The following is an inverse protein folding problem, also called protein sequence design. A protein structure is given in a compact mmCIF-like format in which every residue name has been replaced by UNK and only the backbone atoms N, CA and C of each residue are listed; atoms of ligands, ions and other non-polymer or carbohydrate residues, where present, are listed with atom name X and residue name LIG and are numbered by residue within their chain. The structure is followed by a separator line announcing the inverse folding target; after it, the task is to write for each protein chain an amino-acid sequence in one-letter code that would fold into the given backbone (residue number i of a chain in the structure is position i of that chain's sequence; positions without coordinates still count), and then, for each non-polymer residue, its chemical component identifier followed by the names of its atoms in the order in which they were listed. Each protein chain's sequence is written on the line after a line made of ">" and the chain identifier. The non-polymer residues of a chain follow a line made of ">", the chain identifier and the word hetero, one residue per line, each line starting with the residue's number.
data_IF_881255675181
#
_entry.id   IF_881255675181
#
_cell.length_a   1.000
_cell.length_b   1.000
_cell.length_c   1.000
_cell.angle_alpha   90.00
_cell.angle_beta   90.00
_cell.angle_gamma   90.00
#
_symmetry.space_group_name_H-M   'P 1'
#
loop_
_entity.id
_entity.type
_entity.pdbx_description
1 polymer ?
#
# COMPACT_ATOMS: atom_id res chain seq x y z
N UNK A 1 -19.22 10.90 15.89
CA UNK A 1 -18.41 10.29 13.81
C UNK A 1 -17.31 9.88 14.37
N UNK A 2 -16.51 8.78 14.09
CA UNK A 2 -15.34 8.69 14.57
C UNK A 2 -14.14 9.73 13.83
N UNK A 3 -14.32 10.24 12.90
CA UNK A 3 -13.47 11.16 12.13
C UNK A 3 -13.49 12.17 12.90
N UNK A 4 -14.57 12.31 14.09
CA UNK A 4 -14.01 13.48 14.98
C UNK A 4 -13.09 13.23 16.21
N UNK A 5 -13.10 11.79 16.49
CA UNK A 5 -12.21 11.56 17.77
C UNK A 5 -11.31 12.36 18.15
N UNK A 6 -10.10 11.98 17.29
CA UNK A 6 -9.12 12.82 17.88
C UNK A 6 -9.11 14.41 17.70
N UNK A 7 -9.72 14.53 16.84
CA UNK A 7 -10.48 16.01 16.89
C UNK A 7 -11.04 16.61 18.48
N UNK A 8 -11.52 15.97 18.91
CA UNK A 8 -12.07 15.69 20.16
C UNK A 8 -11.20 15.91 21.47
N UNK A 9 -9.84 14.64 21.17
CA UNK A 9 -8.81 14.38 22.02
C UNK A 9 -8.03 16.20 21.98
N UNK A 10 -8.05 16.54 21.01
CA UNK A 10 -6.84 17.64 20.92
C UNK A 10 -7.76 19.10 21.25
N UNK A 11 -8.93 18.84 20.98
CA UNK A 11 -9.74 20.04 21.70
C UNK A 11 -10.01 20.47 23.30
N UNK A 12 -9.62 19.12 23.85
CA UNK A 12 -9.84 18.44 25.23
C UNK A 12 -8.42 18.67 25.74
N UNK A 13 -7.33 19.73 25.07
CA UNK A 13 -6.11 19.54 25.41
C UNK A 13 -5.44 18.30 25.85
N UNK A 14 -5.57 17.56 24.79
CA UNK A 14 -4.94 15.63 25.11
C UNK A 14 -3.94 15.61 23.99
N UNK A 15 -3.46 16.76 23.02
CA UNK A 15 -2.38 16.39 22.41
C UNK A 15 -1.07 16.56 23.04
N UNK A 16 -0.66 17.06 24.48
CA UNK A 16 0.18 16.32 25.14
C UNK A 16 0.55 15.11 25.32
N UNK A 17 -0.29 14.35 25.57
CA UNK A 17 -0.62 13.07 26.40
C UNK A 17 -0.35 11.89 25.69
N UNK A 18 -0.39 11.68 24.26
CA UNK A 18 0.24 10.73 23.36
C UNK A 18 1.52 10.83 22.42
N UNK A 19 2.25 10.20 22.01
CA UNK A 19 3.55 9.88 21.24
C UNK A 19 2.64 9.81 19.68
N UNK A 20 1.92 9.32 19.45
CA UNK A 20 1.53 9.15 17.73
C UNK A 20 -0.09 8.17 17.95
N UNK A 21 -0.64 8.75 16.95
CA UNK A 21 -1.70 8.12 16.69
C UNK A 21 -1.95 6.86 16.10
N UNK A 22 -2.73 5.96 16.48
CA UNK A 22 -2.86 4.63 15.73
C UNK A 22 -4.31 4.94 14.58
N UNK A 23 -4.35 4.76 13.62
CA UNK A 23 -6.15 4.96 12.63
C UNK A 23 -5.69 3.26 11.86
N UNK A 24 -7.20 3.06 11.59
CA UNK A 24 -7.31 1.52 10.48
C UNK A 24 -7.59 2.07 9.20
N UNK A 25 -7.20 1.22 8.40
CA UNK A 25 -7.62 1.34 6.86
C UNK A 25 -8.30 0.12 6.29
N UNK A 26 -9.46 0.22 5.79
CA UNK A 26 -9.92 -1.26 5.02
C UNK A 26 -10.40 -0.26 3.74
N UNK A 27 -10.09 -1.41 2.78
CA UNK A 27 -10.76 -1.72 1.00
C UNK A 27 -11.52 -2.64 1.07
N UNK A 28 -12.25 -2.15 0.29
CA UNK A 28 -13.22 -3.59 0.21
C UNK A 28 -13.22 -3.52 -1.61
N UNK A 29 -13.04 -4.95 -1.72
CA UNK A 29 -13.22 -5.50 -3.07
C UNK A 29 -14.12 -5.49 -4.00
N UNK A 30 -13.78 -4.76 -5.60
CA UNK A 30 -15.46 -4.44 -6.29
C UNK A 30 -15.04 -4.95 -7.35
N UNK A 31 -15.04 -6.64 -7.28
CA UNK A 31 -15.74 -7.41 -8.34
C UNK A 31 -14.94 -7.80 -9.47
N UNK A 32 -13.65 -7.11 -9.57
CA UNK A 32 -12.87 -7.29 -10.97
C UNK A 32 -11.12 -7.22 -10.14
N UNK A 33 -10.54 -7.69 -11.10
CA UNK A 33 -9.07 -7.36 -10.92
C UNK A 33 -8.52 -6.50 -10.39
N UNK A 34 -8.00 -6.33 -9.47
CA UNK A 34 -7.19 -5.22 -9.13
C UNK A 34 -8.31 -3.92 -8.41
N UNK A 35 -9.58 -4.36 -8.54
CA UNK A 35 -9.94 -3.27 -8.56
C UNK A 35 -10.84 -3.25 -6.22
N UNK A 36 -11.13 -2.48 -6.12
CA UNK A 36 -11.01 -2.03 -4.81
C UNK A 36 -11.37 -0.54 -4.14
N UNK A 37 -12.29 -0.25 -3.28
CA UNK A 37 -12.48 0.99 -3.03
C UNK A 37 -12.86 1.24 -1.98
N UNK A 38 -12.84 2.70 -0.76
CA UNK A 38 -13.60 2.68 0.47
C UNK A 38 -14.65 4.43 -0.13
N UNK A 39 -15.78 3.77 0.02
CA UNK A 39 -16.63 5.28 -0.86
C UNK A 39 -16.59 6.17 0.29
N UNK A 40 -16.30 5.55 1.88
CA UNK A 40 -16.87 6.88 2.97
C UNK A 40 -15.06 7.63 2.74
N UNK A 41 -14.01 7.48 1.67
CA UNK A 41 -13.06 8.47 1.77
C UNK A 41 -12.79 8.30 0.67
N UNK A 42 -13.78 8.18 -0.21
CA UNK A 42 -13.90 8.70 -1.79
C UNK A 42 -12.56 8.52 -2.48
N UNK A 43 -11.82 6.96 -2.12
CA UNK A 43 -10.90 6.34 -2.59
C UNK A 43 -11.02 5.29 -3.53
N UNK A 44 -10.90 5.01 -4.64
CA UNK A 44 -10.76 3.79 -5.22
C UNK A 44 -9.17 3.38 -5.66
N UNK A 45 -8.88 2.21 -6.75
CA UNK A 45 -8.04 1.78 -7.39
C UNK A 45 -7.59 2.93 -8.44
N UNK A 46 -8.50 3.25 -9.28
CA UNK A 46 -8.63 4.09 -10.40
C UNK A 46 -8.29 5.27 -10.22
N UNK A 47 -8.44 6.11 -8.44
CA UNK A 47 -7.93 7.44 -8.52
C UNK A 47 -6.89 7.93 -7.72
N UNK A 48 -6.84 6.92 -6.02
CA UNK A 48 -6.12 7.28 -5.37
C UNK A 48 -4.87 6.41 -4.86
N UNK A 49 -5.45 4.92 -4.95
CA UNK A 49 -4.94 3.74 -4.72
C UNK A 49 -5.52 3.48 -3.15
N UNK A 50 -4.45 2.70 -2.42
CA UNK A 50 -5.16 1.83 -0.87
C UNK A 50 -5.55 3.29 -0.35
N UNK A 51 -6.62 3.32 0.67
CA UNK A 51 -7.31 3.99 1.81
C UNK A 51 -6.44 4.48 3.03
N UNK A 52 -5.37 4.10 3.09
CA UNK A 52 -4.29 4.30 3.55
C UNK A 52 -3.73 5.91 3.34
N UNK A 53 -3.43 5.99 1.74
CA UNK A 53 -3.03 7.47 1.31
C UNK A 53 -3.89 8.80 1.87
N UNK A 54 -4.84 8.84 1.69
CA UNK A 54 -5.86 9.38 2.30
C UNK A 54 -6.28 9.91 3.56
N UNK A 55 -6.03 8.49 4.41
CA UNK A 55 -5.85 8.81 6.01
C UNK A 55 -4.96 9.38 6.67
N UNK A 56 -4.30 8.57 6.39
CA UNK A 56 -2.69 9.51 6.79
C UNK A 56 -2.45 11.22 6.56
N UNK A 57 -2.74 11.26 5.42
CA UNK A 57 -2.86 12.81 5.20
C UNK A 57 -3.69 13.26 5.88
N UNK A 58 -5.13 13.09 5.96
CA UNK A 58 -6.18 13.40 7.02
C UNK A 58 -5.66 13.68 8.65
N UNK A 59 -5.21 13.06 8.74
CA UNK A 59 -4.37 12.46 10.23
C UNK A 59 -3.41 13.72 10.51
N UNK A 60 -2.26 13.30 9.86
CA UNK A 60 -1.05 14.81 9.37
C UNK A 60 -1.85 16.43 9.26
N UNK A 61 -3.26 16.58 8.61
CA UNK A 61 -3.40 17.97 8.68
C UNK A 61 -3.92 18.41 9.99
N UNK A 62 -5.25 17.33 10.73
CA UNK A 62 -5.69 17.32 11.71
C UNK A 62 -4.76 17.97 13.37
N UNK A 63 -3.48 16.90 12.76
CA UNK A 63 -2.32 17.12 13.62
C UNK A 63 -1.87 18.32 13.58
N UNK A 64 -1.82 18.82 12.36
CA UNK A 64 -1.09 20.50 12.25
C UNK A 64 -1.76 21.43 12.83
N UNK A 65 -3.19 20.85 12.31
CA UNK A 65 -4.22 22.43 13.15
C UNK A 65 -4.10 22.59 14.65
N UNK A 66 -3.82 21.91 14.94
CA UNK A 66 -3.70 21.93 16.26
C UNK A 66 -2.20 21.88 16.88
N UNK A 67 -1.19 21.78 16.11
CA UNK A 67 0.42 21.80 16.94
C UNK A 67 0.93 21.27 17.03
N UNK A 68 0.42 19.58 16.82
CA UNK A 68 1.16 18.77 16.87
C UNK A 68 1.52 17.73 15.84
N UNK A 69 2.26 18.48 15.02
CA UNK A 69 2.55 17.39 13.44
C UNK A 69 3.72 16.78 13.57
N UNK A 70 4.25 16.45 14.93
CA UNK A 70 5.39 15.85 15.11
C UNK A 70 5.07 14.34 15.98
N UNK A 71 3.44 14.29 15.78
CA UNK A 71 3.54 12.61 16.16
C UNK A 71 3.26 12.01 15.37
N UNK A 72 3.92 10.80 15.50
CA UNK A 72 4.09 9.60 14.61
C UNK A 72 2.42 8.99 14.13
N UNK A 73 2.41 8.10 12.84
CA UNK A 73 1.93 7.57 12.84
C UNK A 73 1.80 6.07 12.33
N UNK A 74 0.27 6.02 13.29
CA UNK A 74 0.41 4.05 13.09
C UNK A 74 -0.67 3.35 12.28
N UNK A 75 -0.70 2.78 11.13
CA UNK A 75 -1.95 1.71 10.32
C UNK A 75 -1.85 0.69 11.24
N UNK A 76 -2.49 0.44 12.46
CA UNK A 76 -2.61 -0.63 12.99
C UNK A 76 -3.85 -1.93 12.71
N UNK A 77 -4.51 -1.66 11.69
CA UNK A 77 -4.96 -2.40 10.66
C UNK A 77 -5.32 -2.17 9.71
N UNK A 78 -4.82 -3.28 8.23
CA UNK A 78 -5.02 -2.65 6.93
C UNK A 78 -5.33 -4.42 6.01
N UNK A 79 -6.35 -4.38 5.30
CA UNK A 79 -6.67 -5.42 4.71
C UNK A 79 -7.95 -4.46 3.67
N UNK A 80 -7.84 -5.96 2.77
CA UNK A 80 -8.58 -5.57 1.78
C UNK A 80 -9.73 -6.17 1.96
N UNK A 81 -11.08 -6.22 1.87
CA UNK A 81 -11.98 -7.03 2.62
C UNK A 81 -13.07 -7.38 1.58
N UNK A 82 -13.21 -8.81 1.37
CA UNK A 82 -14.44 -9.56 0.64
C UNK A 82 -15.69 -10.05 1.77
N UNK A 83 -16.49 -10.39 1.94
CA UNK A 83 -17.75 -10.52 2.64
C UNK A 83 -18.01 -12.80 1.71
N UNK A 84 -18.19 -12.55 0.59
CA UNK A 84 -18.59 -13.47 -0.73
C UNK A 84 -17.74 -14.39 -1.77
N UNK A 85 -16.48 -13.64 -1.11
CA UNK A 85 -15.38 -13.93 -2.17
C UNK A 85 -14.50 -15.55 -1.96
N UNK A 86 -15.08 -16.11 -0.91
CA UNK A 86 -14.71 -17.69 -0.58
C UNK A 86 -14.18 -18.21 -1.62
N UNK A 87 -12.90 -18.76 -1.52
CA UNK A 87 -12.39 -19.64 -3.13
C UNK A 87 -12.49 -18.88 -4.48
N UNK A 88 -11.94 -17.41 -4.50
CA UNK A 88 -12.07 -16.46 -5.38
C UNK A 88 -10.63 -16.78 -5.83
N UNK A 89 -10.44 -16.49 -7.11
CA UNK A 89 -9.06 -16.86 -7.02
C UNK A 89 -8.48 -15.04 -7.63
N UNK A 90 -9.65 -14.35 -8.38
CA UNK A 90 -9.49 -13.04 -8.97
C UNK A 90 -9.05 -11.89 -7.66
N UNK A 91 -10.07 -12.22 -6.72
CA UNK A 91 -10.22 -11.60 -5.26
C UNK A 91 -8.00 -11.90 -4.45
N UNK A 92 -8.25 -13.31 -4.47
CA UNK A 92 -6.98 -13.76 -4.21
C UNK A 92 -5.54 -13.09 -4.89
N UNK A 93 -5.96 -12.99 -5.89
CA UNK A 93 -4.47 -12.06 -6.45
C UNK A 93 -4.90 -10.67 -6.51
N UNK A 94 -6.06 -10.01 -6.53
CA UNK A 94 -6.05 -8.59 -5.94
C UNK A 94 -5.94 -8.44 -4.75
N UNK A 95 -6.04 -8.94 -3.56
CA UNK A 95 -5.23 -9.14 -2.54
C UNK A 95 -3.98 -9.22 -2.44
N UNK A 96 -2.76 -9.99 -2.91
CA UNK A 96 -1.67 -10.15 -3.27
C UNK A 96 -1.06 -8.72 -3.88
N UNK A 97 -2.21 -7.92 -4.97
CA UNK A 97 -1.45 -6.70 -5.50
C UNK A 97 -1.74 -5.84 -4.25
N UNK A 98 -2.75 -5.76 -3.80
CA UNK A 98 -3.39 -4.74 -2.85
C UNK A 98 -2.10 -4.80 -1.53
N UNK A 99 -2.07 -6.29 -1.21
CA UNK A 99 -0.94 -5.66 0.37
C UNK A 99 0.49 -5.36 0.21
N UNK A 100 1.21 -5.27 -1.22
CA UNK A 100 2.15 -4.83 -1.53
C UNK A 100 1.82 -3.14 -1.71
N UNK A 101 0.77 -2.86 -2.66
CA UNK A 101 0.33 -1.21 -2.84
C UNK A 101 0.08 -0.74 -1.39
N UNK A 102 -0.45 -1.28 -0.70
CA UNK A 102 -1.01 -0.48 0.64
C UNK A 102 0.44 -0.89 1.58
N UNK A 103 1.37 -1.81 1.59
CA UNK A 103 2.56 -1.48 2.30
C UNK A 103 3.64 -0.66 1.78
N UNK A 104 4.09 -0.50 0.69
CA UNK A 104 4.61 1.10 0.03
C UNK A 104 3.89 1.99 0.11
N UNK A 105 2.23 2.41 -0.08
CA UNK A 105 2.11 3.76 0.32
C UNK A 105 1.71 3.95 2.25
N UNK A 106 2.00 2.93 2.67
CA UNK A 106 2.22 3.42 4.38
C UNK A 106 3.36 3.65 4.51
N UNK A 107 4.68 3.21 3.75
CA UNK A 107 6.20 3.43 3.76
C UNK A 107 6.33 4.96 2.91
N UNK A 108 5.14 5.47 2.15
CA UNK A 108 5.97 6.80 1.35
C UNK A 108 4.93 7.80 2.33
N UNK A 109 3.99 7.42 3.14
CA UNK A 109 2.94 8.46 3.90
C UNK A 109 4.11 8.42 5.27
N UNK A 110 5.41 7.88 5.45
CA UNK A 110 5.94 7.76 6.90
C UNK A 110 5.56 7.09 7.83
N UNK A 111 4.46 6.50 7.90
CA UNK A 111 4.21 5.56 8.88
C UNK A 111 5.22 4.80 9.78
N UNK A 112 5.16 4.53 10.69
CA UNK A 112 6.12 3.71 12.01
C UNK A 112 5.67 2.71 11.90
N UNK A 113 4.12 1.95 11.40
CA UNK A 113 3.75 0.52 10.77
C UNK A 113 2.50 0.63 10.09
N UNK A 114 2.50 -0.64 9.41
CA UNK A 114 1.37 -0.85 9.13
C UNK A 114 1.13 -2.42 9.05
N UNK A 115 0.12 -2.73 9.93
CA UNK A 115 -0.02 -4.15 10.43
C UNK A 115 -1.25 -4.60 9.53
N UNK A 116 -0.62 -5.77 9.16
CA UNK A 116 -2.27 -6.50 8.02
C UNK A 116 -3.26 -7.18 9.19
N UNK A 117 -4.76 -6.58 9.02
CA UNK A 117 -5.42 -7.54 9.83
C UNK A 117 -6.15 -8.83 8.85
N UNK A 118 -6.01 -9.94 9.19
CA UNK A 118 -4.56 -10.32 10.24
C UNK A 118 -4.12 -11.88 9.36
N UNK A 119 -3.42 -12.20 10.03
CA UNK A 119 -2.92 -13.71 10.08
C UNK A 119 -4.25 -14.64 9.10
N UNK A 120 -5.25 -14.88 10.10
CA UNK A 120 -6.26 -15.98 9.49
C UNK A 120 -7.71 -14.91 9.14
N UNK A 121 -7.76 -13.58 9.49
CA UNK A 121 -8.01 -12.46 8.88
C UNK A 121 -9.52 -12.50 9.35
N UNK A 122 -10.61 -11.71 8.60
CA UNK A 122 -12.08 -11.14 8.43
C UNK A 122 -12.22 -10.68 7.04
N UNK A 123 -13.43 -11.32 6.65
CA UNK A 123 -14.30 -11.56 5.45
C UNK A 123 -12.93 -11.54 4.16
N UNK A 124 -12.30 -12.87 4.23
CA UNK A 124 -11.57 -13.65 3.58
C UNK A 124 -10.07 -13.03 3.28
N UNK A 125 -10.13 -11.54 4.05
CA UNK A 125 -8.79 -10.67 4.19
C UNK A 125 -7.18 -11.96 4.87
N UNK A 126 -7.46 -12.62 5.35
CA UNK A 126 -6.37 -14.06 5.93
C UNK A 126 -5.63 -14.18 5.01
N UNK A 127 -4.27 -13.68 5.29
CA UNK A 127 -2.72 -14.47 4.30
C UNK A 127 -2.69 -15.72 4.54
N UNK A 128 -3.16 -16.58 5.36
CA UNK A 128 -3.31 -17.81 5.60
C UNK A 128 -4.58 -18.53 5.08
N UNK A 129 -4.87 -19.74 5.52
CA UNK A 129 -5.91 -20.74 5.06
C UNK A 129 -6.25 -21.03 6.86
N UNK A 130 -7.06 -21.94 6.99
CA UNK A 130 -7.72 -22.38 7.83
C UNK A 130 -6.56 -23.52 8.61
N UNK A 131 -5.98 -24.00 7.16
CA UNK A 131 -5.11 -25.08 7.88
C UNK A 131 -3.54 -24.76 7.64
N UNK A 132 -3.39 -23.37 8.07
CA UNK A 132 -1.91 -22.47 7.72
C UNK A 132 -1.35 -22.64 6.49
N UNK A 133 -1.61 -23.28 5.36
CA UNK A 133 -1.27 -23.06 4.25
C UNK A 133 -1.24 -21.62 3.50
N UNK A 134 -0.54 -21.16 2.91
CA UNK A 134 -0.21 -19.61 2.11
C UNK A 134 -0.96 -19.32 1.41
N UNK A 135 -1.67 -18.02 1.43
CA UNK A 135 -2.31 -17.46 0.08
C UNK A 135 -1.28 -16.41 -0.27
N UNK A 136 -1.93 -16.32 -1.69
CA UNK A 136 -0.87 -15.16 -2.47
C UNK A 136 -0.32 -14.29 -1.93
N UNK A 137 -1.23 -13.42 -1.09
CA UNK A 137 -1.34 -12.27 -0.36
C UNK A 137 0.12 -12.40 0.69
N UNK A 138 0.27 -13.66 1.16
CA UNK A 138 1.50 -14.07 2.14
C UNK A 138 2.77 -13.81 1.62
N UNK A 139 2.56 -14.62 0.45
CA UNK A 139 3.79 -14.15 -0.16
C UNK A 139 4.12 -13.28 -1.04
N UNK A 140 3.42 -12.36 -1.43
CA UNK A 140 3.15 -10.79 -1.67
C UNK A 140 4.24 -10.43 -0.69
N UNK A 141 2.87 -10.19 0.94
CA UNK A 141 3.81 -9.33 1.91
C UNK A 141 5.04 -10.04 2.11
N UNK A 142 5.47 -11.28 2.04
CA UNK A 142 6.81 -11.71 2.60
C UNK A 142 7.95 -10.81 1.84
N UNK A 143 7.51 -10.63 0.22
CA UNK A 143 8.50 -10.19 -0.37
C UNK A 143 8.68 -8.66 -0.47
N UNK A 144 7.39 -8.47 -0.46
CA UNK A 144 7.09 -6.63 -0.16
C UNK A 144 7.76 -6.03 1.06
N UNK A 145 7.76 -6.94 2.03
CA UNK A 145 8.79 -7.03 3.61
C UNK A 145 9.82 -6.72 3.30
N UNK A 146 10.55 -8.18 2.46
CA UNK A 146 11.76 -8.16 2.32
C UNK A 146 12.85 -6.83 1.77
N UNK A 147 12.08 -6.63 -0.08
CA UNK A 147 12.48 -5.81 -0.45
C UNK A 147 12.56 -4.24 -0.58
N UNK A 148 11.34 -3.69 0.67
CA UNK A 148 11.31 -2.45 1.11
C UNK A 148 12.14 -2.76 2.10
N UNK A 149 12.57 -3.11 3.38
CA UNK A 149 13.01 -3.54 4.45
C UNK A 149 14.19 -2.27 4.74
N UNK A 150 13.84 -1.07 5.61
CA UNK A 150 15.05 -0.46 5.86
C UNK A 150 14.71 0.51 4.81
N UNK A 151 14.27 0.72 3.85
CA UNK A 151 14.19 1.41 2.41
C UNK A 151 13.36 2.86 3.36
N UNK A 152 14.11 3.61 2.88
CA UNK A 152 13.56 5.08 2.82
C UNK A 152 12.68 5.80 1.35
N UNK A 153 11.47 6.18 1.84
CA UNK A 153 10.62 6.89 0.22
C UNK A 153 11.42 7.96 0.33
N UNK A 154 11.76 8.43 -1.08
CA UNK A 154 12.51 9.10 -1.79
C UNK A 154 11.09 10.06 -2.90
N UNK A 155 10.47 9.60 -3.64
CA UNK A 155 9.50 10.90 -4.14
C UNK A 155 8.72 9.90 -4.84
N UNK A 156 7.18 10.27 -5.15
CA UNK A 156 6.46 9.55 -5.95
C UNK A 156 7.05 9.52 -7.71
N UNK A 157 6.16 8.54 -8.40
CA UNK A 157 7.05 8.56 -9.89
C UNK A 157 5.99 9.24 -10.11
N UNK A 158 5.94 9.94 -11.04
CA UNK A 158 4.31 11.50 -11.54
C UNK A 158 5.05 11.10 -13.20
N UNK A 159 6.25 10.62 -13.53
CA UNK A 159 6.64 11.17 -14.97
C UNK A 159 5.81 10.57 -16.17
N UNK A 160 4.96 8.78 -16.00
CA UNK A 160 4.08 8.08 -16.50
C UNK A 160 2.70 8.69 -16.03
N UNK A 161 1.60 9.03 -17.09
CA UNK A 161 0.05 9.70 -16.97
C UNK A 161 -0.61 8.05 -16.72
N UNK A 162 -1.50 7.62 -15.78
CA UNK A 162 -2.09 7.19 -15.34
C UNK A 162 -1.83 5.45 -14.42
N UNK A 163 -0.31 5.95 -14.11
CA UNK A 163 0.57 5.23 -13.05
C UNK A 163 0.98 5.64 -11.86
N UNK A 164 0.48 4.97 -11.05
CA UNK A 164 1.16 4.71 -9.96
C UNK A 164 2.58 4.24 -9.13
N UNK A 165 3.29 5.29 -8.98
CA UNK A 165 4.31 4.39 -8.31
C UNK A 165 5.53 5.29 -7.07
N UNK A 166 6.07 4.34 -6.44
CA UNK A 166 7.26 4.96 -5.34
C UNK A 166 8.55 4.72 -5.78
N UNK A 167 9.68 5.72 -5.01
CA UNK A 167 10.91 5.19 -5.60
C UNK A 167 11.69 5.39 -4.07
N UNK A 168 11.80 4.61 -3.59
CA UNK A 168 12.61 4.19 -2.37
C UNK A 168 14.25 3.69 -2.45
N UNK A 169 15.07 4.10 -1.38
CA UNK A 169 16.14 4.06 -1.21
C UNK A 169 16.14 3.09 -0.01
N UNK A 170 17.10 1.82 -0.38
CA UNK A 170 17.28 0.65 0.72
C UNK A 170 19.14 0.89 1.00
N UNK A 171 19.47 2.15 0.67
CA UNK A 171 21.00 2.03 0.71
C UNK A 171 22.16 1.69 -0.33
N UNK A 172 21.15 0.12 -0.08
CA UNK A 172 22.42 -0.75 -1.20
C UNK A 172 21.41 -0.22 -2.58
N UNK A 173 20.16 0.19 -2.90
CA UNK A 173 19.74 0.07 -4.24
C UNK A 173 18.58 1.21 -4.27
N UNK A 174 18.15 1.79 -5.45
CA UNK A 174 17.38 2.28 -5.62
C UNK A 174 16.32 1.54 -6.35
N UNK A 175 15.20 1.80 -5.63
CA UNK A 175 14.04 0.89 -5.92
C UNK A 175 12.65 1.60 -6.58
N UNK A 176 12.02 1.28 -7.70
CA UNK A 176 10.85 1.62 -7.66
C UNK A 176 9.30 0.30 -7.58
N UNK A 177 8.48 0.64 -7.04
CA UNK A 177 7.42 -0.29 -7.23
C UNK A 177 6.06 0.58 -7.74
N UNK A 178 6.02 0.41 -9.19
CA UNK A 178 5.12 0.57 -10.24
C UNK A 178 4.14 -0.15 -10.16
N UNK A 179 2.18 0.32 -10.79
CA UNK A 179 1.14 -0.18 -10.54
C UNK A 179 0.55 0.64 -11.64
N UNK A 180 -0.61 0.17 -12.31
CA UNK A 180 -1.14 1.05 -13.40
C UNK A 180 -2.48 2.02 -12.59
N UNK A 181 -3.13 2.79 -12.31
CA UNK A 181 -4.03 3.33 -11.62
C UNK A 181 -4.68 3.71 -12.19
N UNK A 182 -5.37 3.05 -13.44
CA UNK A 182 -6.61 3.38 -14.63
C UNK A 182 -6.97 1.98 -14.66
N UNK A 183 -6.50 0.80 -14.74
CA UNK A 183 -6.79 -0.61 -15.08
C UNK A 183 -5.97 -1.20 -16.78
N UNK A 184 -5.64 0.14 -17.11
CA UNK A 184 -5.19 -0.04 -18.70
C UNK A 184 -3.60 -0.91 -18.60
N UNK A 185 -3.24 -0.75 -19.50
CA UNK A 185 -1.61 -1.42 -19.76
C UNK A 185 -0.99 -0.12 -20.25
N UNK A 186 0.07 0.09 -19.59
CA UNK A 186 1.12 1.53 -19.92
C UNK A 186 2.25 1.07 -20.47
N UNK A 187 2.70 1.39 -21.35
CA UNK A 187 3.39 1.26 -21.74
C UNK A 187 4.52 2.39 -21.67
N UNK A 188 5.96 1.96 -20.60
CA UNK A 188 6.31 3.01 -20.46
C UNK A 188 7.92 2.72 -20.96
N UNK A 189 8.91 3.64 -20.91
CA UNK A 189 10.31 3.77 -20.98
C UNK A 189 11.23 4.00 -19.47
N UNK A 190 11.82 3.48 -19.23
CA UNK A 190 12.27 3.74 -18.20
C UNK A 190 13.84 4.43 -18.37
N UNK A 191 14.69 5.21 -17.80
CA UNK A 191 15.42 6.24 -17.33
C UNK A 191 16.44 5.59 -17.63
N UNK A 192 17.00 3.71 -18.07
CA UNK A 192 18.06 3.00 -18.03
C UNK A 192 17.36 1.61 -17.68
N UNK A 193 17.78 0.39 -18.20
CA UNK A 193 17.80 -0.88 -17.60
C UNK A 193 18.13 -1.26 -16.32
N UNK A 194 17.07 -1.57 -15.39
CA UNK A 194 17.03 -1.99 -14.45
C UNK A 194 18.25 -3.27 -13.86
N UNK A 195 18.90 -3.13 -12.98
CA UNK A 195 19.46 -4.61 -12.52
C UNK A 195 18.23 -5.85 -12.32
N UNK A 196 17.10 -5.94 -11.81
CA UNK A 196 16.72 -6.58 -11.51
C UNK A 196 14.51 -5.84 -11.34
N UNK A 197 14.29 -6.70 -12.44
CA UNK A 197 12.78 -6.63 -12.19
C UNK A 197 12.25 -8.23 -11.21
N UNK A 198 10.97 -7.70 -10.84
CA UNK A 198 10.30 -8.38 -10.07
C UNK A 198 8.52 -8.24 -9.84
N UNK A 199 7.60 -9.63 -10.66
CA UNK A 199 7.00 -9.61 -9.97
C UNK A 199 6.54 -8.94 -8.55
N UNK A 200 5.00 -9.02 -8.37
CA UNK A 200 4.83 -9.01 -6.72
C UNK A 200 4.71 -9.78 -5.90
N UNK A 201 5.32 -11.22 -6.27
CA UNK A 201 5.46 -12.12 -5.46
C UNK A 201 7.26 -12.58 -5.74
N UNK A 202 7.93 -11.79 -6.31
CA UNK A 202 9.56 -11.97 -5.88
C UNK A 202 9.65 -13.04 -7.38
N UNK A 203 8.96 -13.26 -8.31
CA UNK A 203 9.26 -14.01 -9.68
C UNK A 203 9.92 -12.48 -10.21
N UNK A 204 11.20 -12.95 -10.48
CA UNK A 204 12.29 -12.82 -11.40
C UNK A 204 11.73 -12.32 -12.76
N UNK A 205 12.06 -11.21 -13.48
CA UNK A 205 11.33 -10.62 -14.93
C UNK A 205 12.43 -10.39 -15.46
N UNK A 206 13.01 -10.62 -16.81
CA UNK A 206 14.02 -10.05 -17.59
C UNK A 206 14.30 -8.54 -17.51
N UNK A 207 15.45 -8.13 -17.21
CA UNK A 207 15.50 -6.70 -17.22
C UNK A 207 15.57 -6.06 -18.53
N UNK A 208 14.65 -5.05 -18.81
CA UNK A 208 14.69 -4.43 -20.08
C UNK A 208 14.50 -2.57 -19.77
N UNK A 209 14.69 -2.06 -20.57
CA UNK A 209 15.01 -0.66 -20.88
C UNK A 209 13.44 0.01 -21.22
N UNK A 210 12.43 -0.87 -21.33
CA UNK A 210 11.00 -0.37 -21.52
C UNK A 210 10.50 -1.42 -21.30
N UNK A 211 8.76 -0.99 -20.56
CA UNK A 211 8.07 -2.78 -19.85
C UNK A 211 6.57 -2.18 -20.26
N UNK A 212 5.50 -2.78 -19.65
CA UNK A 212 3.95 -2.57 -20.11
C UNK A 212 3.51 -2.77 -18.31
N UNK A 213 3.33 -1.54 -17.71
CA UNK A 213 2.79 -1.48 -16.53
C UNK A 213 1.46 -1.83 -16.49
N UNK A 214 0.94 -2.99 -15.54
CA UNK A 214 -0.26 -3.53 -15.32
C UNK A 214 -0.80 -2.88 -13.99
N UNK A 215 -2.06 -3.86 -13.58
CA UNK A 215 -2.85 -3.78 -12.39
C UNK A 215 -1.39 -4.54 -11.07
N UNK A 216 -0.67 -5.36 -11.87
CA UNK A 216 0.03 -6.45 -11.56
C UNK A 216 1.42 -5.29 -10.52
N UNK A 217 1.62 -4.75 -9.66
CA UNK A 217 2.76 -4.25 -8.53
C UNK A 217 3.91 -5.60 -9.29
N UNK A 218 5.24 -4.48 -9.73
CA UNK A 218 6.31 -4.52 -10.18
C UNK A 218 7.37 -3.63 -9.43
N UNK A 219 8.18 -4.51 -9.11
CA UNK A 219 9.55 -4.25 -8.51
C UNK A 219 10.54 -4.17 -9.20
N UNK A 220 11.27 -2.94 -9.27
CA UNK A 220 12.43 -1.88 -10.63
C UNK A 220 13.69 -1.87 -9.39
N UNK A 221 14.73 -2.00 -9.85
CA UNK A 221 16.00 -2.50 -8.94
C UNK A 221 17.03 -1.34 -9.58
N UNK A 222 17.26 -0.75 -9.44
CA UNK A 222 18.73 0.20 -10.16
C UNK A 222 19.50 -0.06 -8.79
N UNK A 223 21.16 0.14 -9.05
CA UNK A 223 22.36 0.83 -8.29
C UNK A 223 21.76 2.11 -7.27
N UNK A 224 22.33 2.25 -6.22
CA UNK A 224 21.98 3.68 -5.36
C UNK A 224 22.51 4.73 -6.40
#
# INVERSE_FOLDING_TARGET
>A
KPAKFLEGILLGGGGPYFDGVSFHTYDVYWGALGQYKMPNWNTAWDTTGPTVIAKAGFVKSVLTAYGFSGKFLMNTETAILCRSCSNDAIYETTKAYYVAQAYAAALAQGLRANVWYSVLGWQNSGLLNSDLSSRPAYTAFQFARSELRDATFVREITEYDHVKGYEFNRGDRRIWLLWSLDGASHPINLPGVPLAIYHVDGMPVPPVGSLTVTLEPLYLEWSP
#
